data_IF_991620565189
#
_entry.id   IF_991620565189
#
_cell.length_a   1.000
_cell.length_b   1.000
_cell.length_c   1.000
_cell.angle_alpha   90.00
_cell.angle_beta   90.00
_cell.angle_gamma   90.00
#
_symmetry.space_group_name_H-M   'P 1'
#
loop_
_entity.id
_entity.type
_entity.pdbx_description
1 polymer ?
#
# COMPACT_ATOMS: atom_id res chain seq x y z
N UNK A 1 -20.24 -1.46 -4.60
CA UNK A 1 -19.27 -0.14 -4.30
C UNK A 1 -18.22 -0.50 -3.79
N UNK A 2 -16.70 -1.28 -4.29
CA UNK A 2 -15.99 -1.64 -3.68
C UNK A 2 -15.21 -0.65 -2.63
N UNK A 3 -14.71 -1.32 -1.07
CA UNK A 3 -14.55 -0.65 -0.18
C UNK A 3 -13.03 0.14 -0.27
N UNK A 4 -12.37 -0.99 -1.33
CA UNK A 4 -11.37 0.24 -2.12
C UNK A 4 -11.12 1.54 -2.49
N UNK A 5 -12.81 1.89 -3.32
CA UNK A 5 -13.02 3.24 -3.84
C UNK A 5 -13.28 4.17 -2.53
N UNK A 6 -13.95 3.75 -2.02
CA UNK A 6 -14.47 4.54 -0.71
C UNK A 6 -13.22 4.73 0.19
N UNK A 7 -12.09 4.08 0.07
CA UNK A 7 -10.96 4.66 1.15
C UNK A 7 -10.27 6.21 -0.05
N UNK A 8 -10.14 5.71 -1.35
CA UNK A 8 -9.33 6.11 -2.04
C UNK A 8 -10.62 7.49 -2.50
N UNK A 9 -11.70 7.99 -2.48
CA UNK A 9 -12.46 8.67 -2.47
C UNK A 9 -12.61 9.13 -1.37
N UNK A 10 -12.22 9.15 0.55
CA UNK A 10 -11.95 9.41 1.52
C UNK A 10 -10.56 10.18 1.76
N UNK A 11 -9.89 9.54 1.17
CA UNK A 11 -8.21 10.37 1.05
C UNK A 11 -8.31 11.18 0.06
N UNK A 12 -9.12 11.54 -1.01
CA UNK A 12 -9.25 12.56 -1.74
C UNK A 12 -9.75 13.50 -1.04
N UNK A 13 -10.85 13.67 -0.63
CA UNK A 13 -11.76 14.46 0.19
C UNK A 13 -11.01 15.12 1.25
N UNK A 14 -9.96 14.38 2.38
CA UNK A 14 -9.72 14.64 4.08
C UNK A 14 -8.41 15.84 2.59
N UNK A 15 -8.21 15.03 1.75
CA UNK A 15 -6.65 15.73 1.29
C UNK A 15 -6.81 17.52 0.93
N UNK A 16 -8.30 17.20 -0.04
CA UNK A 16 -8.91 18.73 -0.58
C UNK A 16 -9.29 19.46 1.06
N UNK A 17 -10.29 19.17 1.65
CA UNK A 17 -10.36 19.20 2.68
C UNK A 17 -9.09 20.55 3.57
N UNK A 18 -8.81 19.62 3.89
CA UNK A 18 -6.94 20.14 4.44
C UNK A 18 -6.35 21.30 3.36
N UNK A 19 -6.43 21.31 2.38
CA UNK A 19 -6.16 22.72 1.49
C UNK A 19 -7.15 23.76 1.61
N UNK A 20 -8.64 23.58 1.73
CA UNK A 20 -9.35 24.76 1.62
C UNK A 20 -9.40 25.27 3.27
N UNK A 21 -8.85 24.69 4.29
CA UNK A 21 -8.80 25.10 5.87
C UNK A 21 -7.55 26.21 6.07
N UNK A 22 -8.09 27.56 6.64
CA UNK A 22 -6.85 28.64 6.58
C UNK A 22 -6.52 28.08 8.38
N UNK A 23 -6.65 27.62 9.32
CA UNK A 23 -6.71 27.03 10.67
C UNK A 23 -5.77 26.11 10.54
N UNK A 24 -4.47 25.99 11.14
CA UNK A 24 -3.22 24.83 11.13
C UNK A 24 -3.59 23.92 12.16
N UNK A 25 -4.02 23.77 12.93
CA UNK A 25 -4.58 22.88 13.93
C UNK A 25 -5.39 21.93 12.86
N UNK A 26 -6.75 22.43 12.06
CA UNK A 26 -7.50 21.85 11.48
C UNK A 26 -6.88 20.73 10.39
N UNK A 27 -5.91 21.90 9.60
CA UNK A 27 -5.14 21.42 8.87
C UNK A 27 -4.68 20.27 8.78
N UNK A 28 -4.04 20.02 10.29
CA UNK A 28 -3.06 19.03 10.42
C UNK A 28 -3.58 17.71 10.98
N UNK A 29 -4.91 18.05 11.38
CA UNK A 29 -5.72 16.74 11.59
C UNK A 29 -6.38 15.89 10.16
N UNK A 30 -6.89 16.72 9.42
CA UNK A 30 -7.14 16.55 8.04
C UNK A 30 -5.98 15.47 7.54
N UNK A 31 -4.77 16.17 7.38
CA UNK A 31 -3.34 15.34 7.21
C UNK A 31 -2.73 13.89 7.54
N UNK A 32 -3.31 13.98 9.47
CA UNK A 32 -2.84 12.97 9.56
C UNK A 32 -4.22 11.70 9.36
N UNK A 33 -5.26 11.86 9.53
CA UNK A 33 -6.21 11.52 8.73
C UNK A 33 -5.90 10.84 7.48
N UNK A 34 -5.96 11.52 6.38
CA UNK A 34 -5.48 11.33 4.89
C UNK A 34 -4.32 10.35 5.38
N UNK A 35 -3.72 10.51 6.22
CA UNK A 35 -2.22 9.47 6.20
C UNK A 35 -2.57 8.19 6.59
N UNK A 36 -3.62 7.89 7.59
CA UNK A 36 -3.94 6.97 8.16
C UNK A 36 -4.30 6.08 7.09
N UNK A 37 -5.83 6.58 6.13
CA UNK A 37 -6.69 5.98 5.02
C UNK A 37 -5.46 5.48 4.25
N UNK A 38 -4.30 5.96 3.52
CA UNK A 38 -3.52 5.97 2.99
C UNK A 38 -2.49 4.80 3.07
N UNK A 39 -2.21 4.47 4.85
CA UNK A 39 -1.55 3.41 5.51
C UNK A 39 -2.27 2.20 5.30
N UNK A 40 -3.86 2.37 5.78
CA UNK A 40 -5.02 1.62 5.57
C UNK A 40 -5.14 0.64 4.20
N UNK A 41 -4.99 1.51 3.10
CA UNK A 41 -5.06 1.27 1.76
C UNK A 41 -4.00 0.35 1.09
N UNK A 42 -2.66 0.60 1.40
CA UNK A 42 -0.98 0.25 1.06
C UNK A 42 -1.53 -0.71 1.60
N UNK A 43 -2.24 -1.37 2.91
CA UNK A 43 -1.87 -2.58 3.84
C UNK A 43 -2.97 -3.28 3.09
N UNK A 44 -4.08 -3.15 2.69
CA UNK A 44 -5.11 -3.51 2.02
C UNK A 44 -4.82 -4.30 0.52
N UNK A 45 -3.81 -3.50 0.01
CA UNK A 45 -3.58 -3.31 -1.35
C UNK A 45 -1.79 -4.37 -1.41
N UNK A 46 -1.12 -4.73 -0.20
CA UNK A 46 -0.22 -5.36 0.08
C UNK A 46 -0.63 -6.57 0.08
N UNK A 47 -1.44 -7.11 0.51
CA UNK A 47 -2.18 -8.91 0.49
C UNK A 47 -2.75 -9.26 -0.74
N UNK A 48 -3.11 -8.24 -1.82
CA UNK A 48 -3.64 -8.60 -2.72
C UNK A 48 -2.19 -8.65 -3.60
N UNK A 49 -1.64 -7.99 -3.61
CA UNK A 49 -0.19 -7.95 -4.78
C UNK A 49 0.71 -9.21 -3.88
N UNK A 50 0.77 -9.71 -3.27
CA UNK A 50 1.71 -10.92 -2.02
C UNK A 50 0.76 -12.10 -2.76
N UNK A 51 -0.14 -11.96 -3.00
CA UNK A 51 -1.06 -12.99 -3.26
C UNK A 51 -1.36 -13.47 -4.84
N UNK A 52 -1.26 -12.37 -5.58
CA UNK A 52 -0.93 -12.34 -7.07
C UNK A 52 0.40 -12.53 -7.06
N UNK A 53 1.58 -12.56 -6.66
CA UNK A 53 3.16 -12.81 -7.00
C UNK A 53 3.66 -14.07 -6.48
N UNK A 54 2.97 -14.23 -5.54
CA UNK A 54 2.67 -16.23 -4.47
C UNK A 54 2.18 -16.78 -6.00
N UNK A 55 1.18 -16.40 -6.55
CA UNK A 55 0.21 -17.45 -7.28
C UNK A 55 1.32 -17.05 -8.84
N UNK A 56 2.19 -16.21 -9.60
CA UNK A 56 3.10 -16.71 -10.21
C UNK A 56 4.11 -17.30 -10.49
N UNK A 57 4.44 -17.05 -8.74
CA UNK A 57 5.60 -17.92 -8.61
C UNK A 57 5.36 -19.34 -8.75
N UNK A 58 4.33 -19.67 -7.92
CA UNK A 58 3.69 -21.45 -7.95
C UNK A 58 3.53 -21.74 -9.09
N UNK A 59 3.07 -20.97 -10.26
CA UNK A 59 2.70 -21.26 -11.49
C UNK A 59 4.10 -21.49 -12.04
N UNK A 60 5.11 -20.97 -12.53
CA UNK A 60 6.34 -20.83 -12.75
C UNK A 60 7.08 -21.83 -12.06
N UNK A 61 6.91 -22.62 -11.28
CA UNK A 61 7.58 -23.57 -10.54
C UNK A 61 6.88 -24.66 -11.08
N UNK A 62 5.64 -24.70 -11.67
CA UNK A 62 4.78 -25.90 -12.59
C UNK A 62 3.94 -26.48 -11.40
N UNK A 63 3.50 -25.67 -10.63
CA UNK A 63 2.14 -25.74 -9.16
C UNK A 63 2.61 -26.99 -8.31
N UNK A 64 3.89 -27.17 -7.99
CA UNK A 64 3.88 -28.22 -6.82
C UNK A 64 3.66 -28.14 -5.65
N UNK A 65 2.71 -29.66 -5.38
CA UNK A 65 2.17 -29.98 -4.23
C UNK A 65 2.91 -29.87 -3.01
N UNK A 66 2.56 -28.73 -1.68
CA UNK A 66 2.76 -28.53 -0.95
C UNK A 66 3.90 -27.85 -0.33
N UNK A 67 4.65 -26.86 -1.72
CA UNK A 67 5.47 -25.81 -1.56
C UNK A 67 4.49 -24.28 -1.92
N UNK A 68 2.99 -24.09 -1.20
CA UNK A 68 2.30 -23.25 -1.85
C UNK A 68 2.93 -22.08 -0.61
N UNK A 69 3.27 -22.57 0.63
CA UNK A 69 3.95 -21.78 1.56
C UNK A 69 5.24 -21.07 1.60
N UNK A 70 6.16 -21.63 0.42
CA UNK A 70 7.54 -21.56 0.19
C UNK A 70 7.10 -20.05 -0.73
N UNK A 71 6.14 -20.36 -1.60
CA UNK A 71 5.92 -19.13 -2.63
C UNK A 71 5.18 -17.63 -2.14
N UNK A 72 4.52 -18.08 -0.97
CA UNK A 72 4.13 -17.00 -0.45
C UNK A 72 4.88 -16.36 0.70
N UNK A 73 5.88 -16.43 1.26
CA UNK A 73 7.13 -16.19 2.10
C UNK A 73 7.94 -15.40 1.42
N UNK A 74 8.17 -15.67 -0.47
CA UNK A 74 9.09 -15.83 -1.19
C UNK A 74 8.21 -14.13 -1.61
N UNK A 75 7.00 -14.17 -2.28
CA UNK A 75 6.64 -12.87 -2.65
C UNK A 75 6.36 -12.03 -1.57
N UNK A 76 6.14 -12.46 -0.67
CA UNK A 76 6.08 -11.28 0.89
C UNK A 76 7.38 -10.41 0.67
N UNK A 77 8.59 -11.27 1.04
CA UNK A 77 9.90 -10.58 0.50
C UNK A 77 10.17 -9.81 -0.39
N UNK A 78 9.53 -10.07 -1.49
CA UNK A 78 9.72 -9.73 -2.88
C UNK A 78 9.03 -8.14 -2.64
N UNK A 79 7.61 -8.34 -2.39
CA UNK A 79 7.02 -6.93 -2.09
C UNK A 79 7.40 -5.95 -1.16
N UNK A 80 8.12 -6.57 -0.08
CA UNK A 80 8.87 -5.46 1.17
C UNK A 80 9.75 -4.97 0.98
N UNK A 81 10.40 -5.72 -0.03
CA UNK A 81 12.20 -5.37 -0.39
C UNK A 81 11.60 -4.33 -1.59
N UNK A 82 10.79 -4.47 -2.33
CA UNK A 82 9.92 -3.12 -3.66
C UNK A 82 9.87 -2.01 -2.59
N UNK A 83 9.28 -2.43 -2.08
CA UNK A 83 8.44 -0.87 -0.87
C UNK A 83 9.68 -0.35 -0.03
N UNK A 84 10.25 -0.93 0.60
CA UNK A 84 11.76 -0.24 1.14
C UNK A 84 12.86 0.28 0.14
N UNK A 85 12.84 -0.54 -1.07
CA UNK A 85 13.81 0.56 -2.33
C UNK A 85 13.04 1.61 -2.52
N UNK A 86 11.64 1.46 -2.90
CA UNK A 86 10.75 3.06 -3.54
C UNK A 86 10.92 4.10 -2.27
N UNK A 87 10.75 3.49 -0.99
CA UNK A 87 10.95 4.50 0.44
C UNK A 87 11.92 4.72 0.14
N UNK A 88 13.50 4.38 0.20
CA UNK A 88 14.90 4.83 0.12
C UNK A 88 14.79 6.22 -1.59
N UNK A 89 13.98 5.41 -2.77
CA UNK A 89 14.74 6.28 -3.58
C UNK A 89 13.51 7.63 -3.43
N UNK A 90 12.86 7.74 -2.82
CA UNK A 90 11.96 8.74 -2.60
C UNK A 90 12.38 9.95 -1.56
N UNK A 91 13.13 9.17 -0.41
CA UNK A 91 14.35 10.10 0.40
C UNK A 91 15.37 10.27 -0.28
N UNK A 92 15.92 10.39 -1.79
CA UNK A 92 16.91 10.32 -1.74
C UNK A 92 17.02 11.63 -2.93
N UNK A 93 15.65 11.53 -3.47
CA UNK A 93 15.35 12.83 -4.78
C UNK A 93 15.42 14.39 -3.51
N UNK A 94 15.15 14.64 -2.76
CA UNK A 94 15.38 15.18 -1.36
C UNK A 94 15.78 15.87 -0.87
N UNK A 95 17.13 15.91 -1.70
CA UNK A 95 18.65 16.50 -1.38
C UNK A 95 19.09 17.34 -2.03
#
# INVERSE_FOLDING_TARGET
MDERQKIEHQIELATRAAALVKDETTVQRFRTFAEELKQKLLRMMRRGKVRARAYELWEQAGRPVDRDVEFWLEAERQIDEERDQRRLSDSSDKR
#
